data_IF_803574922744
#
_entry.id   IF_803574922744
#
_cell.length_a   1.000
_cell.length_b   1.000
_cell.length_c   1.000
_cell.angle_alpha   90.00
_cell.angle_beta   90.00
_cell.angle_gamma   90.00
#
_symmetry.space_group_name_H-M   'P 1'
#
loop_
_entity.id
_entity.type
_entity.pdbx_description
1 polymer ?
#
# COMPACT_ATOMS: atom_id res chain seq x y z
N UNK A 1 12.10 -13.05 3.04
CA UNK A 1 11.46 -11.85 2.18
C UNK A 1 10.33 -12.59 2.12
N UNK A 2 9.18 -12.04 2.15
CA UNK A 2 7.96 -12.51 1.65
C UNK A 2 6.97 -11.54 0.18
N UNK A 3 6.43 -11.78 0.37
CA UNK A 3 5.62 -11.30 -1.10
C UNK A 3 4.09 -11.48 -1.06
N UNK A 4 2.94 -10.55 -0.99
CA UNK A 4 1.96 -10.85 -1.11
C UNK A 4 1.52 -10.39 -2.68
N UNK A 5 0.26 -10.71 -3.37
CA UNK A 5 -0.73 -9.62 -4.91
C UNK A 5 -1.77 -8.88 -4.02
N UNK A 6 -1.99 -7.45 -4.26
CA UNK A 6 -3.02 -6.93 -3.92
C UNK A 6 -3.79 -6.69 -5.58
N UNK A 7 -5.18 -6.53 -5.17
CA UNK A 7 -5.62 -6.38 -6.19
C UNK A 7 -6.67 -5.39 -6.82
N UNK A 8 -6.51 -4.47 -7.74
CA UNK A 8 -7.26 -2.98 -7.27
C UNK A 8 -6.98 -2.41 -6.23
N UNK A 9 -8.00 -1.80 -5.39
CA UNK A 9 -8.29 -1.21 -4.31
C UNK A 9 -8.54 -1.96 -2.86
N UNK A 10 -8.58 -3.49 -3.64
CA UNK A 10 -8.49 -4.30 -1.78
C UNK A 10 -7.95 -4.01 -0.94
N UNK A 11 -8.41 -3.99 0.33
CA UNK A 11 -7.44 -3.64 1.80
C UNK A 11 -6.65 -4.39 1.78
N UNK A 12 -5.39 -4.40 2.72
CA UNK A 12 -4.20 -5.16 2.75
C UNK A 12 -3.60 -4.92 4.15
N UNK A 13 -2.97 -5.98 5.34
CA UNK A 13 -2.45 -5.73 6.16
C UNK A 13 -0.97 -6.41 5.76
N UNK A 14 0.28 -5.88 6.58
CA UNK A 14 1.50 -5.68 6.32
C UNK A 14 2.17 -5.87 8.04
N UNK A 15 2.41 -6.97 8.18
CA UNK A 15 3.60 -7.17 9.56
C UNK A 15 4.70 -6.46 9.56
N UNK A 16 4.91 -5.40 8.86
CA UNK A 16 6.41 -4.77 8.86
C UNK A 16 6.65 -3.95 9.15
N UNK A 17 8.37 -3.23 9.68
CA UNK A 17 8.26 -1.49 9.19
C UNK A 17 8.56 -1.33 8.08
N UNK A 18 9.02 -1.87 7.04
CA UNK A 18 8.91 -1.12 6.01
C UNK A 18 8.27 -2.26 5.34
N UNK A 19 7.80 -1.83 4.04
CA UNK A 19 7.70 -2.87 2.34
C UNK A 19 7.73 -2.01 1.43
N UNK A 20 7.95 -2.36 -0.04
CA UNK A 20 7.98 -2.06 -1.06
C UNK A 20 6.66 -2.09 -1.80
N UNK A 21 6.05 -1.48 -2.68
CA UNK A 21 5.17 -1.95 -4.06
C UNK A 21 5.28 -1.55 -4.86
N UNK A 22 4.89 -2.56 -5.82
CA UNK A 22 5.42 -2.36 -7.40
C UNK A 22 4.41 -1.48 -7.84
N UNK A 23 5.46 -0.79 -9.19
CA UNK A 23 4.40 0.08 -10.04
C UNK A 23 3.27 -0.21 -10.71
N UNK A 24 2.24 0.47 -10.51
CA UNK A 24 0.60 0.05 -10.74
C UNK A 24 0.87 1.03 -12.51
N UNK A 25 -0.16 0.19 -12.95
CA UNK A 25 -0.22 0.90 -14.69
C UNK A 25 -0.67 2.19 -14.41
N UNK A 26 -1.66 2.60 -13.91
CA UNK A 26 -2.85 3.26 -13.33
C UNK A 26 -1.96 4.25 -12.13
N UNK A 27 -1.02 4.12 -11.86
CA UNK A 27 -0.56 4.97 -10.22
C UNK A 27 -2.12 4.93 -9.47
N UNK A 28 -1.42 4.75 -8.03
CA UNK A 28 -2.33 4.47 -6.96
C UNK A 28 -1.93 5.86 -5.76
N UNK A 29 -2.70 6.10 -5.01
CA UNK A 29 -2.57 6.60 -3.81
C UNK A 29 -2.82 5.62 -2.46
N UNK A 30 -1.27 5.55 -1.80
CA UNK A 30 -1.64 4.78 -0.57
C UNK A 30 -1.92 6.00 0.93
N UNK A 31 -3.33 4.87 1.25
CA UNK A 31 -4.14 5.26 1.93
C UNK A 31 -4.01 4.34 3.36
N UNK A 32 -4.53 4.28 4.40
CA UNK A 32 -3.78 3.58 6.04
C UNK A 32 -4.84 3.92 6.47
N UNK A 33 -5.28 3.08 7.32
CA UNK A 33 -6.39 3.23 8.52
C UNK A 33 -6.25 1.98 9.92
N UNK A 34 -6.08 2.55 10.84
CA UNK A 34 -5.61 1.65 12.40
C UNK A 34 -7.44 0.93 12.25
N UNK A 35 -8.30 1.05 11.81
CA UNK A 35 -9.49 0.38 12.49
C UNK A 35 -10.19 -0.44 11.00
N UNK A 36 -9.47 -0.66 9.55
CA UNK A 36 -10.25 -0.90 8.35
C UNK A 36 -11.27 -0.40 7.99
N UNK A 37 -11.65 0.84 8.72
CA UNK A 37 -13.27 1.53 8.31
C UNK A 37 -12.43 2.90 7.51
N UNK A 38 -11.78 3.68 8.32
CA UNK A 38 -11.60 5.02 7.90
C UNK A 38 -10.00 5.28 7.43
N UNK A 39 -9.65 5.69 5.81
CA UNK A 39 -8.52 5.74 5.54
C UNK A 39 -8.31 7.26 4.98
N UNK A 40 -7.25 7.26 5.40
CA UNK A 40 -5.78 8.43 5.31
C UNK A 40 -5.21 8.43 4.42
N UNK A 41 -5.05 9.38 3.49
CA UNK A 41 -3.70 9.69 2.68
C UNK A 41 -2.24 9.07 3.53
N UNK A 42 -1.59 8.32 2.98
CA UNK A 42 0.12 8.19 4.11
C UNK A 42 0.97 9.60 2.96
N UNK A 43 1.02 10.64 4.08
CA UNK A 43 1.68 11.78 3.60
C UNK A 43 2.69 11.63 2.75
N UNK A 44 3.72 10.64 3.31
CA UNK A 44 4.71 10.48 1.76
C UNK A 44 4.72 10.03 1.05
N UNK A 45 3.37 9.63 0.47
CA UNK A 45 2.98 8.58 -0.53
C UNK A 45 2.52 9.59 -1.69
N UNK A 46 2.58 9.86 -2.37
CA UNK A 46 2.16 10.28 -3.53
C UNK A 46 1.77 9.31 -4.59
N UNK A 47 0.94 9.62 -5.45
CA UNK A 47 0.55 9.14 -6.56
C UNK A 47 1.33 8.11 -7.23
N UNK A 48 1.35 6.70 -7.28
CA UNK A 48 2.47 5.94 -7.70
C UNK A 48 1.88 5.37 -8.88
N UNK A 49 3.31 5.57 -9.83
CA UNK A 49 3.11 4.74 -10.94
C UNK A 49 4.72 3.89 -11.14
N UNK A 50 5.45 4.39 -10.09
CA UNK A 50 7.04 4.00 -9.79
C UNK A 50 6.62 2.72 -8.42
N UNK A 51 8.16 2.32 -8.60
CA UNK A 51 7.82 1.52 -6.60
C UNK A 51 8.19 2.37 -6.10
N UNK A 52 7.02 2.27 -4.67
CA UNK A 52 6.92 3.08 -3.51
C UNK A 52 7.20 2.45 -2.79
N UNK A 53 8.15 2.91 -1.74
CA UNK A 53 9.25 1.86 -0.14
C UNK A 53 7.99 2.94 0.82
N UNK A 54 7.67 2.08 1.75
CA UNK A 54 7.06 2.41 2.34
C UNK A 54 7.54 2.11 4.00
N UNK A 55 7.91 3.66 4.28
CA UNK A 55 8.94 3.20 6.09
C UNK A 55 8.35 3.49 7.03
N UNK A 56 8.21 3.71 8.27
CA UNK A 56 8.05 4.10 9.43
C UNK A 56 6.51 3.04 10.14
N UNK A 57 6.15 1.92 9.50
CA UNK A 57 5.17 1.16 10.03
C UNK A 57 5.41 0.68 11.39
N UNK A 58 4.92 1.90 12.40
CA UNK A 58 5.16 1.76 13.86
C UNK A 58 4.21 0.10 14.27
N UNK A 59 3.23 -0.17 13.54
CA UNK A 59 2.27 -1.32 13.83
C UNK A 59 1.48 -1.70 12.98
N UNK A 60 0.96 -3.03 13.09
CA UNK A 60 -0.24 -3.95 12.45
C UNK A 60 -1.44 -2.99 11.73
N UNK A 61 -1.28 -2.41 10.56
CA UNK A 61 -2.31 -1.06 9.57
C UNK A 61 -3.06 -1.87 8.51
N UNK A 62 -4.05 -0.94 8.41
CA UNK A 62 -4.59 -1.63 6.95
C UNK A 62 -3.85 -0.74 6.01
N UNK A 63 -4.01 -1.18 4.73
CA UNK A 63 -4.32 -0.59 3.59
C UNK A 63 -4.31 -0.37 2.22
N UNK A 64 -4.55 0.70 1.37
CA UNK A 64 -5.18 0.61 0.56
C UNK A 64 -5.06 1.33 -0.33
N UNK A 65 -4.80 1.16 -2.03
CA UNK A 65 -4.09 1.47 -3.22
C UNK A 65 -5.08 2.16 -3.62
N UNK A 66 -5.28 3.40 -3.58
CA UNK A 66 -6.65 4.42 -4.26
C UNK A 66 -6.52 4.56 -5.53
N UNK A 67 -6.96 4.90 -6.37
CA UNK A 67 -6.90 4.42 -8.24
C UNK A 67 -6.53 3.45 -8.36
N UNK A 68 -6.37 2.59 -7.84
CA UNK A 68 -5.60 1.06 -8.50
C UNK A 68 -6.27 0.23 -9.16
N UNK A 69 -6.39 -0.24 -10.43
CA UNK A 69 -7.14 -1.58 -10.79
C UNK A 69 -6.58 -2.65 -11.62
N UNK A 70 -5.48 -2.69 -11.64
CA UNK A 70 -4.35 -3.46 -11.43
C UNK A 70 -3.92 -4.50 -10.69
N UNK A 71 -3.46 -5.28 -10.50
CA UNK A 71 -2.93 -6.38 -9.77
C UNK A 71 -1.72 -5.59 -9.26
N UNK A 72 -1.09 -5.71 -7.89
CA UNK A 72 0.77 -5.08 -7.48
C UNK A 72 1.12 -5.81 -6.21
N UNK A 73 2.29 -6.10 -6.75
CA UNK A 73 3.24 -6.98 -5.84
C UNK A 73 3.55 -5.82 -4.65
N UNK A 74 3.17 -6.32 -3.14
CA UNK A 74 4.29 -6.00 -2.42
C UNK A 74 5.36 -6.99 -1.72
N UNK A 75 6.40 -6.38 -1.16
CA UNK A 75 7.20 -7.17 -0.62
C UNK A 75 7.45 -6.62 0.20
N UNK A 76 8.06 -7.56 1.59
CA UNK A 76 8.33 -6.90 2.58
C UNK A 76 9.23 -8.02 3.45
#
# INVERSE_FOLDING_TARGET
MSRIKVKGEQPFQILAHSFAITPSAEGYTLNYSANGEEYTAWEEATPANETLVVNGVAKLMYFKLVGNQSDVEINF
#
